data_IF_909564618803
#
_entry.id   IF_909564618803
#
_cell.length_a   1.000
_cell.length_b   1.000
_cell.length_c   1.000
_cell.angle_alpha   90.00
_cell.angle_beta   90.00
_cell.angle_gamma   90.00
#
_symmetry.space_group_name_H-M   'P 1'
#
loop_
_entity.id
_entity.type
_entity.pdbx_description
1 polymer ?
#
# COMPACT_ATOMS: atom_id res chain seq x y z
N UNK A 1 26.37 22.12 -4.69
CA UNK A 1 25.07 21.68 -3.98
C UNK A 1 24.04 22.78 -4.08
N UNK A 2 24.74 24.06 -4.26
CA UNK A 2 23.31 24.88 -4.10
C UNK A 2 22.91 25.65 -5.58
N UNK A 3 22.58 24.01 -6.43
CA UNK A 3 22.06 24.64 -7.84
C UNK A 3 20.73 25.11 -7.63
N UNK A 4 19.87 25.91 -8.20
CA UNK A 4 18.67 26.59 -8.30
C UNK A 4 17.75 25.38 -8.57
N UNK A 5 18.25 24.91 -9.65
CA UNK A 5 17.65 23.82 -10.12
C UNK A 5 17.98 22.59 -10.21
N UNK A 6 18.42 22.36 -8.68
CA UNK A 6 18.21 21.36 -7.88
C UNK A 6 17.59 21.18 -6.11
N UNK A 7 16.50 20.85 -6.40
CA UNK A 7 15.45 21.40 -4.72
C UNK A 7 15.32 20.29 -4.10
N UNK A 8 15.21 20.42 -3.01
CA UNK A 8 14.03 19.35 -1.66
C UNK A 8 12.46 20.14 -2.09
N UNK A 9 11.51 19.74 -1.21
CA UNK A 9 9.89 19.86 -1.59
C UNK A 9 9.92 19.89 0.02
N UNK A 10 10.07 20.97 0.76
CA UNK A 10 9.50 20.47 2.14
C UNK A 10 8.81 22.02 3.26
N UNK A 11 8.82 22.61 2.57
CA UNK A 11 7.87 23.72 2.72
C UNK A 11 6.56 24.61 1.64
N UNK A 12 5.77 24.66 2.56
CA UNK A 12 4.72 25.43 1.54
C UNK A 12 5.01 26.31 0.69
N UNK A 13 6.04 27.28 0.52
CA UNK A 13 6.83 28.52 -0.07
C UNK A 13 7.32 27.48 -1.41
N UNK A 14 8.13 26.10 -1.60
CA UNK A 14 8.41 25.62 -2.54
C UNK A 14 7.27 25.20 -3.20
N UNK A 15 6.07 24.60 -3.01
CA UNK A 15 5.09 24.68 -3.52
C UNK A 15 4.59 25.80 -4.53
N UNK A 16 4.65 26.80 -3.93
CA UNK A 16 4.28 28.45 -4.27
C UNK A 16 5.35 28.80 -5.54
N UNK A 17 6.45 28.77 -5.35
CA UNK A 17 7.86 28.84 -6.20
C UNK A 17 7.60 27.93 -7.70
N UNK A 18 6.83 26.47 -7.26
CA UNK A 18 7.49 25.62 -8.45
C UNK A 18 5.91 26.13 -9.27
N UNK A 19 4.75 26.21 -8.80
CA UNK A 19 3.77 26.61 -9.01
C UNK A 19 3.62 28.06 -10.50
N UNK A 20 4.67 28.85 -9.84
CA UNK A 20 4.79 30.45 -10.43
C UNK A 20 5.82 30.07 -11.47
N UNK A 21 6.84 29.35 -11.51
CA UNK A 21 7.45 28.73 -12.45
C UNK A 21 6.47 27.72 -13.36
N UNK A 22 5.63 27.11 -13.40
CA UNK A 22 4.63 26.15 -14.31
C UNK A 22 3.99 27.21 -14.79
N UNK A 23 3.16 28.12 -13.99
CA UNK A 23 2.19 28.95 -14.95
C UNK A 23 3.00 30.06 -16.07
N UNK A 24 4.27 30.15 -15.77
CA UNK A 24 5.54 30.93 -16.79
C UNK A 24 5.62 30.12 -17.76
N UNK A 25 5.40 28.46 -18.21
CA UNK A 25 5.96 27.63 -18.99
C UNK A 25 7.56 27.42 -18.76
N UNK A 26 8.32 27.39 -17.79
CA UNK A 26 9.65 27.66 -17.45
C UNK A 26 10.19 25.92 -17.00
N UNK A 27 9.40 25.06 -16.97
CA UNK A 27 9.49 23.97 -16.72
C UNK A 27 8.97 23.00 -17.82
N UNK A 28 10.07 22.43 -18.34
CA UNK A 28 9.53 21.45 -19.34
C UNK A 28 9.80 19.81 -19.52
N UNK A 29 11.08 19.65 -18.37
CA UNK A 29 11.65 18.43 -17.85
C UNK A 29 11.83 18.68 -16.54
N UNK A 30 11.33 17.40 -16.06
CA UNK A 30 11.66 17.33 -14.19
C UNK A 30 11.99 15.58 -14.03
N UNK A 31 12.99 15.73 -13.33
CA UNK A 31 13.54 14.46 -12.59
C UNK A 31 13.05 14.67 -10.94
N UNK A 32 12.60 13.75 -10.19
CA UNK A 32 11.73 13.18 -9.39
C UNK A 32 12.56 11.86 -8.96
N UNK A 33 13.49 12.37 -7.45
CA UNK A 33 14.33 11.32 -7.06
C UNK A 33 14.07 10.94 -5.68
N UNK A 34 13.30 9.73 -5.83
CA UNK A 34 12.49 8.98 -4.61
C UNK A 34 10.91 8.91 -4.78
N UNK A 35 10.66 7.80 -4.55
CA UNK A 35 8.96 6.99 -5.28
C UNK A 35 8.09 6.95 -4.07
N UNK A 36 8.71 7.71 -2.58
CA UNK A 36 7.92 7.54 -1.41
C UNK A 36 6.34 8.67 -1.63
N UNK A 37 5.66 9.22 -0.78
CA UNK A 37 4.55 9.70 -1.32
C UNK A 37 4.69 10.94 -1.49
N UNK A 38 5.57 12.12 -1.10
CA UNK A 38 5.55 13.08 -1.66
C UNK A 38 6.21 13.19 -3.10
N UNK A 39 7.42 12.25 -3.29
CA UNK A 39 7.79 11.57 -4.96
C UNK A 39 6.26 11.04 -5.81
N UNK A 40 5.49 10.82 -5.22
CA UNK A 40 4.54 10.36 -6.25
C UNK A 40 3.40 11.23 -6.09
N UNK A 41 3.06 11.97 -5.42
CA UNK A 41 2.07 13.25 -5.75
C UNK A 41 2.67 14.27 -6.06
N UNK A 42 4.28 14.96 -6.51
CA UNK A 42 4.74 15.34 -7.20
C UNK A 42 4.92 14.94 -8.65
N UNK A 43 5.05 13.71 -9.11
CA UNK A 43 4.52 13.17 -10.07
C UNK A 43 3.39 13.27 -11.06
N UNK A 44 2.15 13.05 -10.07
CA UNK A 44 0.91 13.25 -10.51
C UNK A 44 1.06 14.94 -10.72
N UNK A 45 1.39 16.21 -9.87
CA UNK A 45 1.37 16.79 -9.97
C UNK A 45 2.80 17.44 -11.27
N UNK A 46 3.21 17.04 -11.65
CA UNK A 46 4.13 17.40 -12.96
C UNK A 46 3.23 16.52 -14.53
N UNK A 47 2.44 15.59 -13.96
CA UNK A 47 1.30 14.65 -15.30
C UNK A 47 0.55 16.29 -15.64
N UNK A 48 -0.24 16.91 -14.01
CA UNK A 48 -0.83 17.99 -14.53
C UNK A 48 -0.85 19.52 -15.45
N UNK A 49 0.68 19.46 -14.90
CA UNK A 49 1.34 20.54 -15.92
C UNK A 49 2.01 20.20 -17.10
N UNK A 50 2.14 18.98 -17.00
CA UNK A 50 2.26 18.26 -18.64
C UNK A 50 3.74 18.18 -18.83
N UNK A 51 4.71 17.79 -17.86
CA UNK A 51 5.85 18.28 -17.67
C UNK A 51 6.79 17.18 -17.82
N UNK A 52 7.83 16.58 -18.87
CA UNK A 52 8.42 15.45 -19.63
C UNK A 52 9.40 14.90 -18.08
N UNK A 53 8.45 14.16 -17.53
CA UNK A 53 8.91 13.65 -15.76
C UNK A 53 9.35 11.97 -15.79
N UNK A 54 10.00 12.06 -15.06
CA UNK A 54 11.04 11.03 -14.88
C UNK A 54 11.22 10.65 -13.22
N UNK A 55 10.58 9.69 -12.65
CA UNK A 55 10.78 9.18 -11.81
C UNK A 55 11.52 8.30 -11.11
N UNK A 56 12.43 8.71 -9.96
CA UNK A 56 13.35 7.75 -9.95
C UNK A 56 13.65 6.81 -8.69
N UNK A 57 13.55 5.74 -8.52
CA UNK A 57 13.51 5.01 -7.01
C UNK A 57 14.37 3.67 -6.78
N UNK A 58 15.48 3.85 -5.94
CA UNK A 58 16.06 2.82 -5.31
C UNK A 58 15.95 1.32 -4.95
N UNK A 59 14.78 1.38 -4.45
CA UNK A 59 13.81 0.42 -3.97
C UNK A 59 13.29 -0.05 -5.70
N UNK A 60 12.59 -1.58 -4.82
CA UNK A 60 12.04 -2.39 -5.87
C UNK A 60 11.21 -1.87 -6.45
N UNK A 61 10.50 -1.11 -5.90
CA UNK A 61 8.88 -0.54 -6.43
C UNK A 61 8.71 0.77 -5.57
N UNK A 62 7.70 1.61 -5.96
CA UNK A 62 7.06 3.22 -5.30
C UNK A 62 6.53 2.45 -3.60
N UNK A 63 6.35 3.67 -3.48
CA UNK A 63 5.54 3.94 -1.82
C UNK A 63 6.49 2.62 -0.97
N UNK A 64 8.08 2.43 -0.60
CA UNK A 64 8.54 1.06 0.38
C UNK A 64 8.21 1.16 1.53
N UNK A 65 7.64 2.60 1.90
CA UNK A 65 7.62 2.80 3.31
C UNK A 65 6.58 2.14 4.06
N UNK A 66 5.58 1.90 3.20
CA UNK A 66 4.24 0.98 4.09
C UNK A 66 3.54 0.36 2.80
N UNK A 67 3.48 -0.21 1.29
CA UNK A 67 3.30 -1.17 0.60
C UNK A 67 4.27 -2.40 -0.07
N UNK A 68 3.69 -3.33 0.22
CA UNK A 68 4.46 -4.62 -0.31
C UNK A 68 3.80 -4.46 -2.05
N UNK A 69 4.91 -4.88 -2.47
CA UNK A 69 5.63 -4.83 -3.85
C UNK A 69 4.29 -4.59 -4.73
N UNK A 70 3.14 -5.61 -4.66
CA UNK A 70 1.99 -5.74 -5.63
C UNK A 70 1.31 -5.61 -4.90
N UNK A 71 1.15 -4.20 -4.13
CA UNK A 71 0.37 -3.34 -3.67
C UNK A 71 0.60 -1.98 -4.55
N UNK A 72 1.95 -1.92 -4.28
CA UNK A 72 2.81 -0.75 -5.08
C UNK A 72 3.07 -0.87 -6.43
N UNK A 73 2.70 -1.86 -7.11
CA UNK A 73 2.64 -2.18 -8.22
C UNK A 73 1.33 -1.52 -8.85
N UNK A 74 0.48 -1.18 -8.48
CA UNK A 74 -0.87 -0.35 -8.96
C UNK A 74 -0.21 1.18 -9.20
N UNK A 75 0.63 1.55 -8.43
CA UNK A 75 0.88 3.30 -8.64
C UNK A 75 2.01 3.44 -9.78
N UNK A 76 2.70 2.42 -9.64
CA UNK A 76 3.68 2.24 -10.93
C UNK A 76 2.87 2.52 -12.56
N UNK A 77 1.96 1.51 -12.66
CA UNK A 77 0.87 1.59 -13.60
C UNK A 77 0.68 2.62 -14.32
N UNK A 78 -0.01 2.90 -12.98
CA UNK A 78 -1.27 4.52 -12.68
C UNK A 78 -0.13 5.84 -13.69
N UNK A 79 0.95 6.04 -12.59
CA UNK A 79 1.79 6.95 -13.35
C UNK A 79 2.53 6.76 -14.51
N UNK A 80 2.83 5.58 -14.67
CA UNK A 80 2.82 4.96 -16.12
C UNK A 80 2.06 4.98 -17.62
N UNK A 81 0.92 4.96 -16.74
CA UNK A 81 -0.24 5.16 -17.90
C UNK A 81 -0.51 6.77 -18.36
N UNK A 82 -0.40 7.53 -17.41
CA UNK A 82 0.02 8.84 -17.16
C UNK A 82 1.19 9.87 -18.12
N UNK A 83 1.64 8.70 -18.52
CA UNK A 83 2.81 9.41 -18.70
C UNK A 83 4.29 8.92 -18.48
N UNK A 84 4.62 9.02 -17.01
CA UNK A 84 5.77 9.42 -16.02
C UNK A 84 6.60 7.96 -16.34
N UNK A 85 7.57 8.39 -17.23
CA UNK A 85 8.81 7.05 -16.87
C UNK A 85 8.75 7.05 -15.43
N UNK A 86 8.99 5.84 -15.05
CA UNK A 86 9.61 5.53 -13.73
C UNK A 86 10.68 4.43 -13.56
N UNK A 87 10.95 4.56 -13.25
CA UNK A 87 12.74 3.80 -12.56
C UNK A 87 12.79 3.62 -11.40
N UNK A 88 12.25 2.00 -11.20
CA UNK A 88 12.77 1.69 -9.75
C UNK A 88 13.89 0.72 -9.84
N UNK A 89 14.63 -0.29 -8.59
CA UNK A 89 15.92 -0.67 -8.92
C UNK A 89 16.96 0.75 -9.35
N UNK A 90 16.97 1.53 -9.27
CA UNK A 90 17.57 2.39 -9.91
C UNK A 90 18.28 3.75 -9.18
N UNK A 91 19.91 3.43 -8.82
CA UNK A 91 20.43 4.05 -8.05
C UNK A 91 20.75 5.30 -8.61
N UNK A 92 20.55 6.56 -8.14
CA UNK A 92 21.65 7.64 -8.42
C UNK A 92 22.75 7.76 -7.97
N UNK A 93 24.05 8.00 -8.83
CA UNK A 93 25.12 8.39 -8.20
C UNK A 93 25.77 9.60 -8.37
N UNK A 94 25.04 10.43 -8.84
CA UNK A 94 25.46 11.82 -8.77
C UNK A 94 24.45 12.65 -9.73
N UNK A 95 24.79 14.04 -9.28
CA UNK A 95 23.99 15.35 -10.05
C UNK A 95 25.43 16.26 -10.25
N UNK A 96 25.56 16.25 -11.94
CA UNK A 96 26.40 17.58 -11.80
C UNK A 96 25.07 18.63 -12.78
N UNK A 97 25.99 19.49 -13.35
CA UNK A 97 25.32 20.92 -14.02
C UNK A 97 26.41 20.74 -15.69
N UNK A 98 25.26 20.96 -16.57
CA UNK A 98 25.85 20.93 -17.84
C UNK A 98 25.14 22.17 -18.68
N UNK A 99 26.07 23.13 -18.10
CA UNK A 99 25.55 24.80 -18.04
C UNK A 99 24.82 25.24 -16.89
N UNK A 100 23.19 25.06 -17.37
CA UNK A 100 22.36 25.52 -16.59
C UNK A 100 21.43 24.24 -15.57
N UNK A 101 21.53 23.43 -16.42
CA UNK A 101 20.59 22.12 -16.72
C UNK A 101 21.39 21.25 -15.69
N UNK A 102 20.52 20.36 -14.31
CA UNK A 102 21.14 19.20 -14.18
C UNK A 102 21.09 18.06 -15.04
N UNK A 103 22.10 17.03 -14.85
CA UNK A 103 22.39 15.78 -15.34
C UNK A 103 22.72 15.27 -14.43
N UNK A 104 21.59 14.05 -14.21
CA UNK A 104 21.48 13.03 -13.34
C UNK A 104 22.09 11.75 -13.75
N UNK A 105 22.98 10.97 -12.76
CA UNK A 105 23.68 9.79 -13.45
C UNK A 105 22.86 8.40 -12.69
N UNK A 106 23.12 7.48 -13.14
CA UNK A 106 22.60 6.63 -12.32
C UNK A 106 23.68 5.35 -12.44
N UNK A 107 23.89 4.43 -11.80
CA UNK A 107 24.24 3.00 -11.48
C UNK A 107 24.87 2.38 -12.78
N UNK A 108 24.46 2.30 -13.29
CA UNK A 108 24.06 1.73 -15.06
C UNK A 108 24.89 2.27 -16.10
N UNK A 109 25.44 3.34 -15.58
CA UNK A 109 25.89 4.41 -16.42
C UNK A 109 24.84 5.33 -17.48
N UNK A 110 23.70 5.15 -17.43
CA UNK A 110 22.73 6.24 -17.91
C UNK A 110 22.96 7.33 -17.11
N UNK A 111 22.49 8.47 -18.36
CA UNK A 111 21.56 10.04 -17.28
C UNK A 111 21.17 10.37 -17.94
N UNK A 112 19.97 10.94 -17.24
CA UNK A 112 19.28 12.32 -17.69
C UNK A 112 19.44 13.42 -17.63
N UNK A 113 18.85 14.29 -18.63
CA UNK A 113 19.27 16.07 -18.02
C UNK A 113 17.31 16.34 -18.30
N UNK A 114 17.26 17.13 -17.13
CA UNK A 114 16.16 17.65 -16.89
C UNK A 114 16.16 19.07 -16.90
N UNK A 115 15.07 20.21 -16.54
CA UNK A 115 15.12 21.82 -16.74
C UNK A 115 15.50 22.24 -14.48
N UNK A 116 14.80 20.84 -14.06
CA UNK A 116 14.69 20.94 -12.56
C UNK A 116 14.66 18.91 -11.80
N UNK A 117 15.36 19.24 -10.83
CA UNK A 117 15.46 17.75 -9.93
C UNK A 117 14.82 18.27 -8.69
N UNK A 118 13.92 17.28 -8.22
CA UNK A 118 13.61 17.57 -6.71
C UNK A 118 13.61 16.20 -6.41
N UNK A 119 14.48 16.17 -5.02
CA UNK A 119 15.04 15.72 -4.34
C UNK A 119 13.93 14.89 -3.13
N UNK A 120 13.49 13.99 -3.24
CA UNK A 120 12.12 13.22 -2.36
C UNK A 120 12.55 11.74 -1.72
N UNK A 121 13.69 12.39 -0.88
CA UNK A 121 14.90 11.03 -0.24
C UNK A 121 14.43 10.61 1.21
N UNK A 122 13.17 10.84 1.67
CA UNK A 122 12.81 11.28 2.88
C UNK A 122 13.44 12.29 3.76
N UNK A 123 13.15 12.02 4.90
CA UNK A 123 13.42 13.38 5.99
C UNK A 123 13.94 13.08 6.81
N UNK A 124 14.77 13.23 7.56
CA UNK A 124 15.66 12.97 9.01
C UNK A 124 15.00 14.09 9.96
N UNK A 125 15.12 13.74 11.04
CA UNK A 125 14.63 14.12 12.45
C UNK A 125 15.51 15.51 12.53
N UNK A 126 14.95 16.42 12.94
CA UNK A 126 15.99 17.53 13.01
C UNK A 126 16.24 17.51 14.60
N UNK A 127 17.50 17.35 15.00
CA UNK A 127 17.90 16.54 16.99
C UNK A 127 18.76 17.23 17.36
N UNK A 128 19.44 17.98 16.68
CA UNK A 128 20.91 18.60 16.61
C UNK A 128 20.89 19.31 17.97
N UNK A 129 19.77 20.27 18.11
CA UNK A 129 19.63 20.90 19.40
C UNK A 129 19.38 20.21 20.67
N UNK A 130 18.32 19.07 20.74
CA UNK A 130 18.45 18.18 21.52
C UNK A 130 19.59 17.30 21.64
N UNK A 131 20.65 17.09 20.95
CA UNK A 131 22.01 16.42 21.14
C UNK A 131 22.79 17.35 21.72
N UNK A 132 22.92 18.61 21.46
CA UNK A 132 23.81 19.58 21.81
C UNK A 132 23.79 20.04 23.21
N UNK A 133 22.31 19.57 23.90
CA UNK A 133 21.55 19.97 25.03
C UNK A 133 21.56 18.40 25.72
N UNK A 134 22.27 17.85 25.77
CA UNK A 134 22.65 16.40 26.40
C UNK A 134 21.31 15.60 26.21
N UNK A 135 20.20 15.80 25.50
CA UNK A 135 18.99 15.12 25.70
C UNK A 135 18.79 13.83 24.85
N UNK A 136 18.41 12.73 25.07
CA UNK A 136 18.42 11.24 24.64
C UNK A 136 18.21 11.27 23.37
N UNK A 137 18.90 11.26 22.45
CA UNK A 137 18.47 10.97 20.66
C UNK A 137 18.66 9.43 20.76
N UNK A 138 17.54 8.94 19.78
CA UNK A 138 17.68 7.16 19.26
C UNK A 138 18.38 7.20 18.17
N UNK A 139 18.20 5.88 17.59
CA UNK A 139 19.03 5.39 16.81
C UNK A 139 18.54 5.80 15.34
N UNK A 140 17.10 6.08 15.26
CA UNK A 140 17.05 7.05 13.62
C UNK A 140 17.05 8.23 13.86
N UNK A 141 17.73 8.65 15.04
CA UNK A 141 18.11 10.38 15.14
C UNK A 141 16.75 11.39 15.19
N UNK A 142 15.72 10.63 16.26
CA UNK A 142 14.66 11.65 16.92
C UNK A 142 14.86 11.52 18.16
N UNK A 143 14.56 12.77 18.44
CA UNK A 143 14.35 12.99 20.23
C UNK A 143 13.35 11.75 20.73
N UNK A 144 14.45 11.25 21.84
CA UNK A 144 13.75 10.29 22.57
C UNK A 144 12.44 10.58 23.62
N UNK A 145 11.31 10.65 23.21
CA UNK A 145 9.98 11.01 24.58
C UNK A 145 9.29 9.84 25.02
N UNK A 146 8.62 9.88 25.90
CA UNK A 146 8.02 8.99 26.91
C UNK A 146 6.57 9.29 26.39
N UNK A 147 5.21 8.46 27.12
CA UNK A 147 4.23 8.70 26.50
C UNK A 147 3.56 9.85 26.99
N UNK A 148 4.11 11.10 28.17
CA UNK A 148 3.93 12.19 28.40
C UNK A 148 3.71 12.71 27.55
N UNK A 149 5.03 12.79 25.90
CA UNK A 149 5.69 13.36 25.26
C UNK A 149 6.95 14.20 26.07
N UNK A 150 7.68 13.81 26.93
CA UNK A 150 8.89 14.22 27.83
C UNK A 150 9.73 13.74 27.26
N UNK A 151 11.13 14.83 27.22
CA UNK A 151 12.61 14.18 27.10
C UNK A 151 13.09 14.12 27.72
N UNK A 152 13.93 12.97 27.71
CA UNK A 152 15.07 12.63 29.38
C UNK A 152 15.20 13.73 30.12
N UNK A 153 14.83 15.45 29.47
CA UNK A 153 14.73 16.33 30.55
C UNK A 153 13.24 16.22 31.27
N UNK A 154 12.74 16.42 32.44
CA UNK A 154 11.48 16.29 32.82
C UNK A 154 10.31 17.61 32.76
N UNK A 155 11.57 18.41 32.51
CA UNK A 155 11.05 19.84 31.77
C UNK A 155 10.95 20.63 30.84
N UNK A 156 11.54 19.28 29.54
CA UNK A 156 11.80 19.84 28.07
C UNK A 156 10.66 18.55 27.52
N UNK A 157 9.75 19.02 26.73
CA UNK A 157 8.67 18.35 25.68
C UNK A 157 9.37 18.74 24.23
N UNK A 158 8.80 17.25 23.75
CA UNK A 158 9.21 17.38 22.16
C UNK A 158 7.98 16.57 21.40
N UNK A 159 7.99 16.66 20.66
CA UNK A 159 6.93 16.19 19.81
C UNK A 159 6.89 17.09 18.00
N UNK A 160 6.33 16.09 16.86
CA UNK A 160 6.33 16.27 15.89
C UNK A 160 7.43 15.37 15.18
N UNK A 161 7.78 15.88 13.76
CA UNK A 161 8.59 15.09 12.95
C UNK A 161 9.74 15.16 13.55
N UNK A 162 10.24 15.82 14.73
CA UNK A 162 11.75 15.38 15.75
C UNK A 162 11.69 14.55 16.54
N UNK A 163 10.76 13.49 16.49
CA UNK A 163 10.51 12.53 17.75
C UNK A 163 11.06 11.11 17.05
N UNK A 164 11.46 10.02 17.97
CA UNK A 164 11.10 9.02 17.66
C UNK A 164 9.86 8.19 18.43
N UNK A 165 8.99 7.73 18.04
CA UNK A 165 7.98 7.06 18.71
C UNK A 165 8.00 5.49 18.52
N UNK A 166 6.88 5.09 19.94
CA UNK A 166 7.06 3.75 20.33
C UNK A 166 5.92 3.09 18.80
N UNK A 167 6.09 1.91 18.03
CA UNK A 167 4.86 1.15 17.38
C UNK A 167 4.61 0.95 18.29
N UNK A 168 2.88 1.04 18.30
CA UNK A 168 2.28 0.49 19.16
C UNK A 168 2.03 -1.34 18.54
N UNK A 169 1.99 -2.02 17.81
CA UNK A 169 2.14 -3.52 17.74
C UNK A 169 3.37 -3.88 17.73
N UNK A 170 4.18 -3.46 18.02
CA UNK A 170 5.50 -4.28 18.26
C UNK A 170 6.49 -3.42 19.45
N UNK A 171 6.25 -2.59 19.96
CA UNK A 171 6.72 -1.84 21.04
C UNK A 171 8.39 -1.11 20.73
N UNK A 172 8.74 -1.23 18.81
CA UNK A 172 10.14 -1.09 18.74
C UNK A 172 9.97 0.52 18.47
N UNK A 173 11.28 1.07 18.53
CA UNK A 173 11.44 2.68 17.83
C UNK A 173 10.70 2.40 16.47
N UNK A 174 10.00 3.60 16.46
CA UNK A 174 9.66 4.17 14.82
C UNK A 174 9.84 5.17 14.11
N UNK A 175 9.74 5.73 13.49
CA UNK A 175 9.51 7.02 12.89
C UNK A 175 8.83 7.66 11.74
N UNK A 176 7.51 8.59 12.20
CA UNK A 176 6.69 8.60 11.61
C UNK A 176 6.61 10.18 11.15
N UNK A 177 6.87 10.62 10.53
CA UNK A 177 6.83 11.77 9.87
C UNK A 177 5.09 12.17 9.26
N UNK A 178 4.65 12.78 10.36
CA UNK A 178 3.01 12.56 9.62
C UNK A 178 2.55 13.70 10.81
N UNK A 179 1.86 14.58 9.90
CA UNK A 179 1.28 15.62 10.33
C UNK A 179 0.18 15.75 11.18
N UNK A 180 -0.30 14.50 11.11
CA UNK A 180 -1.56 13.95 11.81
C UNK A 180 -1.22 13.69 13.30
N UNK A 181 -0.01 12.83 13.05
CA UNK A 181 0.52 12.64 14.47
C UNK A 181 1.35 13.98 15.08
N UNK A 182 1.71 14.85 14.55
CA UNK A 182 2.42 16.42 14.92
C UNK A 182 1.33 16.61 15.64
N UNK A 183 0.45 16.94 15.07
CA UNK A 183 -1.11 17.89 16.08
C UNK A 183 -1.30 17.27 17.14
N UNK A 184 -1.26 15.32 17.36
CA UNK A 184 -1.67 15.23 18.78
C UNK A 184 -0.57 15.41 19.50
N UNK A 185 0.72 15.05 19.10
CA UNK A 185 1.72 15.41 20.10
C UNK A 185 1.56 17.17 20.71
N UNK A 186 1.25 18.06 20.08
CA UNK A 186 1.09 19.07 20.33
C UNK A 186 -0.02 19.12 21.39
N UNK A 187 -0.98 18.68 21.56
CA UNK A 187 -2.33 18.33 21.95
C UNK A 187 -1.74 17.61 23.39
N UNK A 188 -1.15 16.33 23.51
CA UNK A 188 -0.70 15.88 24.82
C UNK A 188 0.45 16.81 25.65
N UNK A 189 1.60 17.34 24.71
CA UNK A 189 1.68 18.24 25.23
C UNK A 189 1.86 19.35 26.29
N UNK A 190 0.61 20.49 25.22
CA UNK A 190 -0.14 20.92 26.48
C UNK A 190 -0.89 20.82 27.14
N UNK A 191 -1.45 19.93 26.86
CA UNK A 191 -2.19 19.17 28.44
C UNK A 191 -1.33 19.03 29.59
N UNK A 192 -0.15 18.21 29.17
CA UNK A 192 0.81 18.07 30.37
C UNK A 192 1.21 19.11 30.87
N UNK A 193 1.92 20.06 29.93
CA UNK A 193 2.13 21.66 30.28
C UNK A 193 0.79 21.80 31.63
N UNK A 194 -0.02 21.93 30.99
CA UNK A 194 -1.17 22.49 32.09
C UNK A 194 -1.45 21.54 33.61
N UNK A 195 -0.75 20.44 33.77
CA UNK A 195 -0.65 19.57 35.17
C UNK A 195 -1.71 18.36 34.84
N UNK A 196 -1.99 18.18 33.60
CA UNK A 196 -3.00 17.06 33.18
C UNK A 196 -1.87 15.46 33.40
N UNK A 197 -2.50 14.53 33.23
CA UNK A 197 -2.13 13.04 33.26
C UNK A 197 -1.75 12.54 31.45
N UNK A 198 -2.25 13.03 30.22
CA UNK A 198 -2.30 12.72 29.34
C UNK A 198 -0.75 12.34 28.31
N UNK A 199 -1.58 11.06 27.78
CA UNK A 199 -0.66 10.17 27.35
C UNK A 199 -0.63 10.17 25.85
N UNK A 200 0.04 10.34 24.91
CA UNK A 200 0.40 9.10 23.50
C UNK A 200 0.69 8.09 23.54
N UNK A 201 -0.15 7.14 23.13
CA UNK A 201 0.27 5.74 23.10
C UNK A 201 1.23 5.34 22.07
N UNK A 202 1.53 5.67 21.42
CA UNK A 202 2.64 5.61 20.27
C UNK A 202 1.43 5.69 18.87
N UNK A 203 2.46 5.24 18.00
CA UNK A 203 2.09 5.20 16.49
C UNK A 203 1.41 3.92 15.80
N UNK A 204 0.39 3.93 14.82
CA UNK A 204 0.47 2.73 13.83
C UNK A 204 1.16 3.31 12.60
N UNK A 205 1.62 4.38 12.28
CA UNK A 205 1.77 4.55 10.60
C UNK A 205 0.37 4.52 10.03
N UNK A 206 -0.52 4.98 10.29
CA UNK A 206 -1.99 5.18 9.35
C UNK A 206 -1.64 6.48 8.20
N UNK A 207 -1.69 6.42 6.75
CA UNK A 207 -1.47 6.86 5.94
C UNK A 207 -2.39 6.80 4.39
N UNK A 208 -2.32 8.15 3.78
CA UNK A 208 -3.22 7.69 2.40
C UNK A 208 -2.23 8.98 1.71
N UNK A 209 -2.53 8.02 0.45
CA UNK A 209 -1.86 8.82 -0.84
C UNK A 209 -2.45 8.54 -1.64
N UNK A 210 -2.92 10.06 -3.02
CA UNK A 210 -3.08 10.08 -3.57
C UNK A 210 -2.13 9.54 -5.21
N UNK A 211 -2.90 8.89 -5.98
CA UNK A 211 -2.00 8.68 -7.19
C UNK A 211 -2.24 8.50 -8.80
N UNK A 212 -2.63 9.84 -9.38
CA UNK A 212 -3.43 9.80 -10.40
C UNK A 212 -5.02 9.37 -9.89
N UNK A 213 -5.54 8.80 -10.86
CA UNK A 213 -6.94 8.42 -10.70
C UNK A 213 -7.24 7.30 -9.33
N UNK A 214 -5.98 7.04 -8.97
CA UNK A 214 -6.22 6.31 -7.62
C UNK A 214 -5.63 6.65 -6.32
N UNK A 215 -6.72 6.47 -5.40
CA UNK A 215 -6.56 6.38 -4.00
C UNK A 215 -5.59 5.27 -2.80
N UNK A 216 -4.31 5.40 -2.04
CA UNK A 216 -3.94 4.42 -1.57
C UNK A 216 -3.74 4.59 -0.43
N UNK A 217 -3.68 3.30 0.48
CA UNK A 217 -3.96 4.01 2.03
C UNK A 217 -2.74 2.45 2.81
N UNK A 218 -1.95 2.83 3.74
CA UNK A 218 -1.79 1.86 4.27
C UNK A 218 -1.66 1.96 5.88
N UNK A 219 -1.97 0.99 7.20
CA UNK A 219 -2.10 0.87 8.41
C UNK A 219 -1.37 -0.10 8.72
N UNK A 220 -0.26 0.24 9.80
CA UNK A 220 0.31 -1.02 10.75
C UNK A 220 1.48 -1.60 9.73
N UNK A 221 1.22 -2.99 10.10
CA UNK A 221 2.98 -3.41 9.52
C UNK A 221 2.78 -3.88 7.88
N UNK A 222 3.09 -3.95 7.01
CA UNK A 222 3.26 -4.80 5.84
C UNK A 222 3.74 -5.87 5.93
N UNK A 223 3.41 -6.93 5.14
CA UNK A 223 3.87 -8.63 5.07
C UNK A 223 5.47 -8.60 5.29
N UNK A 224 6.27 -7.66 4.19
CA UNK A 224 7.59 -7.68 4.71
C UNK A 224 8.16 -7.15 5.63
N UNK A 225 6.99 -6.12 6.47
CA UNK A 225 7.82 -5.10 7.23
C UNK A 225 7.62 -6.36 8.48
N UNK A 226 5.98 -7.25 8.24
CA UNK A 226 6.16 -8.33 9.93
C UNK A 226 7.14 -9.28 9.48
N UNK A 227 7.69 -9.67 8.72
CA UNK A 227 8.80 -10.92 8.27
C UNK A 227 10.11 -10.12 8.90
N UNK A 228 10.01 -9.44 8.20
CA UNK A 228 11.77 -8.49 8.73
C UNK A 228 11.87 -8.43 10.18
N UNK A 229 10.31 -8.00 11.00
CA UNK A 229 10.58 -7.84 11.88
C UNK A 229 10.36 -9.63 13.31
N UNK A 230 10.23 -10.60 12.40
CA UNK A 230 10.02 -11.53 13.06
C UNK A 230 9.35 -12.56 13.83
N UNK A 231 8.01 -11.62 12.84
CA UNK A 231 6.54 -12.24 12.99
C UNK A 231 6.36 -13.19 11.88
N UNK A 232 5.54 -14.36 12.76
CA UNK A 232 4.86 -15.13 11.71
C UNK A 232 3.30 -14.81 11.19
N UNK A 233 3.48 -13.98 10.33
CA UNK A 233 2.15 -13.62 9.21
C UNK A 233 1.95 -14.77 8.32
N UNK A 234 0.42 -14.29 8.14
CA UNK A 234 -0.48 -14.72 6.91
C UNK A 234 -0.59 -13.23 6.57
N UNK A 235 -1.66 -13.46 5.25
CA UNK A 235 -2.00 -12.23 4.16
C UNK A 235 -3.06 -12.68 3.54
N UNK A 236 -4.19 -11.78 3.11
CA UNK A 236 -5.28 -12.39 2.21
C UNK A 236 -5.49 -11.15 1.78
N UNK A 237 -6.16 -11.18 0.78
CA UNK A 237 -6.39 -9.73 -0.19
C UNK A 237 -7.32 -10.65 -1.24
N UNK A 238 -8.18 -9.40 -1.41
CA UNK A 238 -9.29 -9.46 -2.32
C UNK A 238 -9.40 -7.89 -2.81
N UNK A 239 -10.23 -7.68 -3.88
CA UNK A 239 -10.90 -7.12 -5.07
C UNK A 239 -12.36 -6.88 -4.42
N UNK A 240 -12.89 -5.41 -4.40
CA UNK A 240 -13.92 -5.08 -4.08
C UNK A 240 -14.48 -4.08 -4.35
N UNK A 241 -15.83 -3.95 -4.34
CA UNK A 241 -16.39 -2.90 -4.79
C UNK A 241 -16.52 -1.99 -3.78
N UNK A 242 -16.74 -0.06 -3.65
CA UNK A 242 -17.14 0.51 -2.79
C UNK A 242 -18.08 0.68 -2.08
N UNK A 243 -19.13 0.28 -3.27
CA UNK A 243 -20.90 0.12 -3.17
C UNK A 243 -21.29 -0.74 -4.14
N UNK A 244 -22.43 -1.11 -3.96
CA UNK A 244 -23.33 -2.21 -4.50
C UNK A 244 -22.63 -1.88 -5.90
N UNK A 245 -23.32 -2.90 -6.93
CA UNK A 245 -22.83 -3.10 -8.55
C UNK A 245 -23.70 -2.20 -9.08
N UNK A 246 -24.89 -1.79 -8.71
CA UNK A 246 -26.52 -1.21 -9.02
C UNK A 246 -26.33 0.32 -8.82
N UNK A 247 -25.05 0.41 -7.74
CA UNK A 247 -25.20 1.82 -7.66
C UNK A 247 -24.39 2.68 -8.50
N UNK A 248 -24.66 3.83 -9.34
CA UNK A 248 -24.23 4.24 -10.69
C UNK A 248 -22.45 4.65 -10.44
N UNK A 249 -22.18 5.48 -8.88
CA UNK A 249 -20.81 5.71 -9.09
C UNK A 249 -19.73 4.34 -7.78
N UNK A 250 -20.48 3.19 -8.24
CA UNK A 250 -19.48 2.40 -7.56
C UNK A 250 -18.25 2.01 -8.18
N UNK A 251 -17.10 1.76 -6.88
CA UNK A 251 -15.56 1.98 -7.17
C UNK A 251 -14.83 0.86 -6.56
N UNK A 252 -14.13 0.32 -7.58
CA UNK A 252 -13.21 -0.24 -7.14
C UNK A 252 -12.07 -0.47 -6.30
N UNK A 253 -11.66 -1.40 -5.46
CA UNK A 253 -10.69 -1.56 -5.00
C UNK A 253 -9.96 -2.86 -4.37
N UNK A 254 -8.90 -2.69 -4.30
CA UNK A 254 -8.18 -3.77 -3.93
C UNK A 254 -7.42 -3.18 -2.50
N UNK A 255 -7.80 -4.99 -1.24
CA UNK A 255 -7.28 -4.47 -0.03
C UNK A 255 -6.23 -5.49 0.25
N UNK A 256 -5.29 -5.94 0.81
CA UNK A 256 -4.71 -7.21 1.27
C UNK A 256 -4.26 -6.68 3.02
N UNK A 257 -4.70 -7.44 3.75
CA UNK A 257 -4.50 -7.76 4.82
C UNK A 257 -3.71 -8.59 5.56
N UNK A 258 -2.94 -8.51 6.61
CA UNK A 258 -1.63 -8.55 7.26
C UNK A 258 -1.96 -9.33 8.93
N UNK A 259 -1.66 -10.24 9.00
CA UNK A 259 -2.09 -11.12 10.27
C UNK A 259 -1.23 -11.92 11.00
N UNK A 260 -1.13 -12.18 12.24
CA UNK A 260 -0.12 -13.12 12.77
C UNK A 260 -0.95 -14.42 12.75
N UNK A 261 -0.35 -15.47 12.61
CA UNK A 261 -0.44 -17.15 12.02
C UNK A 261 -1.21 -17.40 13.29
N UNK A 262 -0.67 -17.47 14.24
CA UNK A 262 -0.68 -18.22 15.30
C UNK A 262 -1.99 -18.07 16.14
N UNK A 263 -2.33 -16.35 16.48
CA UNK A 263 -3.47 -15.98 17.20
C UNK A 263 -4.42 -15.24 16.01
N UNK A 264 -4.53 -14.89 14.97
CA UNK A 264 -5.30 -14.15 13.96
C UNK A 264 -4.73 -12.97 14.65
N UNK A 265 -4.41 -12.52 15.25
CA UNK A 265 -3.96 -10.85 15.55
C UNK A 265 -3.44 -9.98 14.18
N UNK A 266 -4.62 -9.07 14.28
CA UNK A 266 -4.69 -8.55 13.19
C UNK A 266 -3.06 -7.10 13.29
N UNK A 267 -2.43 -7.18 11.99
CA UNK A 267 -1.12 -6.46 12.31
C UNK A 267 -1.07 -5.53 11.26
N UNK A 268 -1.74 -5.62 10.22
CA UNK A 268 -1.89 -4.43 9.01
C UNK A 268 -2.90 -4.47 7.74
N UNK A 269 -3.42 -3.50 7.54
CA UNK A 269 -4.09 -3.38 6.19
C UNK A 269 -3.63 -2.62 5.04
N UNK A 270 -3.71 -2.73 3.69
CA UNK A 270 -3.16 -1.80 2.48
C UNK A 270 -4.60 -1.92 1.48
N UNK A 271 -4.35 -0.81 1.20
CA UNK A 271 -5.79 -0.62 -0.04
C UNK A 271 -5.26 -0.10 -0.87
N UNK A 272 -5.82 -0.08 -2.09
CA UNK A 272 -5.28 0.45 -3.15
C UNK A 272 -6.39 0.91 -4.64
N UNK A 273 -7.24 1.88 -4.81
CA UNK A 273 -8.46 1.55 -6.23
C UNK A 273 -8.64 3.20 -6.37
N UNK A 274 -10.16 3.48 -6.82
CA UNK A 274 -10.65 4.89 -7.01
C UNK A 274 -11.61 4.75 -6.24
N UNK A 275 -12.34 4.17 -5.79
CA UNK A 275 -13.11 3.59 -4.43
C UNK A 275 -12.77 4.48 -3.13
N UNK A 276 -14.15 4.59 -2.08
CA UNK A 276 -13.32 4.68 -0.59
C UNK A 276 -12.93 3.81 0.36
N UNK A 277 -10.99 4.14 -0.01
CA UNK A 277 -10.32 3.22 0.75
C UNK A 277 -10.73 3.92 2.31
N UNK A 278 -10.31 4.76 2.45
CA UNK A 278 -10.46 5.83 3.51
C UNK A 278 -11.39 5.11 4.67
N UNK A 279 -12.48 4.85 4.82
CA UNK A 279 -13.22 3.95 5.23
C UNK A 279 -12.78 2.62 6.34
N UNK A 280 -12.01 2.44 5.27
CA UNK A 280 -11.52 0.37 5.81
C UNK A 280 -9.97 0.93 6.05
N UNK A 281 -9.08 1.84 5.86
CA UNK A 281 -8.00 2.19 6.67
C UNK A 281 -8.35 2.57 8.15
N UNK A 282 -9.32 3.59 8.12
CA UNK A 282 -9.74 4.52 9.38
C UNK A 282 -10.24 3.11 10.55
N UNK A 283 -11.22 2.56 9.56
CA UNK A 283 -11.81 1.28 10.75
C UNK A 283 -10.99 0.54 11.10
N UNK A 284 -9.56 -0.26 10.00
CA UNK A 284 -8.50 -0.82 10.44
C UNK A 284 -7.52 -0.39 11.27
N UNK A 285 -7.81 0.97 11.15
CA UNK A 285 -6.34 2.04 12.31
C UNK A 285 -7.30 1.66 13.74
N UNK A 286 -8.66 1.55 14.08
CA UNK A 286 -9.44 1.90 15.21
C UNK A 286 -9.17 0.01 16.09
N UNK A 287 -9.10 -0.76 14.80
CA UNK A 287 -9.14 -1.93 15.37
C UNK A 287 -7.93 -2.55 16.04
N UNK A 288 -6.67 -1.93 15.42
CA UNK A 288 -5.40 -1.89 15.78
C UNK A 288 -4.77 -1.62 16.82
N UNK A 289 -5.83 -0.95 17.38
CA UNK A 289 -5.55 -0.07 18.32
C UNK A 289 -5.91 -0.93 20.02
N UNK A 290 -7.58 -1.80 19.09
CA UNK A 290 -7.92 -2.50 19.90
C UNK A 290 -7.20 -3.85 20.79
N UNK A 291 -6.18 -3.94 19.67
CA UNK A 291 -5.41 -5.65 19.70
C UNK A 291 -6.45 -6.73 18.72
N UNK A 292 -7.38 -6.03 18.13
CA UNK A 292 -8.15 -7.10 17.73
C UNK A 292 -7.59 -7.68 17.01
N UNK A 293 -8.12 -8.96 16.47
CA UNK A 293 -7.95 -10.50 15.79
C UNK A 293 -9.29 -10.54 15.04
N UNK A 294 -8.16 -11.49 14.13
CA UNK A 294 -9.73 -11.57 12.45
C UNK A 294 -10.64 -11.98 12.78
N UNK A 295 -11.19 -12.68 14.20
CA UNK A 295 -12.66 -13.11 14.00
C UNK A 295 -13.47 -11.77 14.14
N UNK A 296 -13.06 -10.59 15.22
CA UNK A 296 -13.25 -9.38 15.51
C UNK A 296 -14.12 -8.93 14.18
N UNK A 297 -13.03 -9.23 12.76
CA UNK A 297 -14.27 -8.39 11.76
C UNK A 297 -14.96 -9.22 11.23
N UNK A 298 -15.52 -10.35 11.60
CA UNK A 298 -16.93 -10.76 11.03
C UNK A 298 -18.20 -10.52 11.77
N UNK A 299 -18.15 -9.79 13.31
CA UNK A 299 -19.12 -9.50 13.87
C UNK A 299 -18.90 -8.04 13.28
N UNK A 300 -18.16 -7.46 12.77
CA UNK A 300 -17.94 -6.24 12.56
C UNK A 300 -19.35 -5.49 12.09
N UNK A 301 -20.02 -4.79 12.67
CA UNK A 301 -21.44 -4.23 12.58
C UNK A 301 -20.75 -2.79 11.96
N UNK A 302 -21.10 -2.65 10.31
CA UNK A 302 -20.75 -1.39 9.94
C UNK A 302 -21.94 -0.63 9.11
N UNK A 303 -21.80 0.83 9.25
CA UNK A 303 -23.12 1.56 8.65
C UNK A 303 -23.57 1.05 7.22
N UNK A 304 -24.52 1.12 6.74
CA UNK A 304 -25.04 0.57 5.38
C UNK A 304 -26.28 0.99 4.75
N UNK A 305 -25.91 1.91 3.48
CA UNK A 305 -26.79 2.39 2.56
C UNK A 305 -25.85 2.17 1.26
N UNK A 306 -27.05 1.58 -0.02
CA UNK A 306 -26.18 1.17 -1.34
C UNK A 306 -25.41 2.54 -1.49
N UNK A 307 -25.32 3.37 -1.12
CA UNK A 307 -24.90 4.71 -1.64
C UNK A 307 -23.09 4.78 -1.07
N UNK A 308 -22.54 3.80 0.17
CA UNK A 308 -22.20 4.36 1.13
C UNK A 308 -21.16 2.61 1.14
N UNK A 309 -21.62 0.92 0.87
CA UNK A 309 -21.11 0.48 1.11
C UNK A 309 -22.08 -0.92 0.88
N UNK A 310 -21.21 -2.34 0.46
CA UNK A 310 -22.04 -3.25 0.31
C UNK A 310 -22.80 -3.56 1.85
N UNK A 311 -23.72 -4.82 1.40
CA UNK A 311 -24.25 -4.88 2.64
C UNK A 311 -23.46 -5.85 3.38
N UNK A 312 -22.42 -6.47 3.45
CA UNK A 312 -21.38 -6.95 3.92
C UNK A 312 -20.05 -5.89 3.74
N UNK A 313 -19.34 -5.62 4.43
CA UNK A 313 -17.83 -4.93 4.19
C UNK A 313 -16.89 -5.72 3.89
N UNK A 314 -16.34 -5.38 2.97
CA UNK A 314 -14.62 -5.83 2.48
C UNK A 314 -13.79 -6.41 3.57
N UNK A 315 -13.70 -5.84 4.71
CA UNK A 315 -13.56 -6.10 5.84
C UNK A 315 -13.82 -7.71 6.20
N UNK A 316 -14.85 -8.01 6.38
CA UNK A 316 -15.57 -8.94 6.84
C UNK A 316 -15.52 -10.26 5.50
N UNK A 317 -14.92 -9.83 4.38
CA UNK A 317 -14.82 -10.68 3.01
C UNK A 317 -13.15 -11.15 3.49
N UNK A 318 -12.51 -10.33 3.91
CA UNK A 318 -11.20 -10.57 4.29
C UNK A 318 -11.21 -11.44 4.92
N UNK A 319 -11.73 -11.01 6.55
CA UNK A 319 -11.67 -11.82 7.87
C UNK A 319 -12.21 -13.60 7.03
N UNK A 320 -13.27 -13.68 6.34
CA UNK A 320 -13.75 -14.74 6.10
C UNK A 320 -12.53 -15.62 4.69
N UNK A 321 -11.25 -14.94 4.23
CA UNK A 321 -10.80 -15.76 3.50
C UNK A 321 -9.46 -15.90 4.64
N UNK A 322 -9.31 -14.91 5.25
CA UNK A 322 -8.35 -15.59 6.38
C UNK A 322 -8.53 -17.39 7.29
N UNK A 323 -9.81 -16.89 7.62
CA UNK A 323 -10.59 -18.50 8.28
C UNK A 323 -10.54 -19.48 7.27
N UNK A 324 -10.86 -19.01 5.89
CA UNK A 324 -10.50 -19.85 4.69
C UNK A 324 -8.91 -20.88 4.74
N UNK A 325 -8.05 -20.00 4.75
CA UNK A 325 -6.71 -19.94 5.00
C UNK A 325 -5.76 -21.19 6.10
N UNK A 326 -6.42 -20.73 6.91
CA UNK A 326 -6.64 -21.78 8.48
C UNK A 326 -7.19 -22.81 8.00
N UNK A 327 -7.88 -23.24 7.35
CA UNK A 327 -8.53 -24.36 6.55
C UNK A 327 -7.68 -24.59 5.46
N UNK A 328 -6.83 -24.44 5.18
CA UNK A 328 -5.94 -25.07 3.47
C UNK A 328 -5.93 -24.21 2.64
N UNK A 329 -6.98 -22.99 2.56
CA UNK A 329 -6.88 -22.42 1.25
C UNK A 329 -5.65 -22.00 0.69
N UNK A 330 -4.90 -21.83 -0.12
CA UNK A 330 -3.52 -21.34 -0.94
C UNK A 330 -4.01 -20.05 -1.84
N UNK A 331 -3.83 -18.96 -1.28
CA UNK A 331 -3.85 -17.66 -2.13
C UNK A 331 -2.90 -17.19 -2.46
N UNK A 332 -2.75 -17.13 -4.23
CA UNK A 332 -1.38 -16.67 -4.51
C UNK A 332 -1.29 -15.32 -4.98
N UNK A 333 -0.56 -14.20 -4.87
CA UNK A 333 -0.30 -12.95 -4.69
C UNK A 333 -0.49 -12.37 -6.56
N UNK A 334 -1.34 -10.99 -6.37
CA UNK A 334 -1.63 -10.63 -7.52
C UNK A 334 -0.34 -9.98 -8.11
N UNK A 335 -0.22 -9.69 -9.89
CA UNK A 335 -0.01 -8.80 -9.89
C UNK A 335 1.56 -9.72 -10.43
N UNK A 336 1.28 -10.47 -10.20
CA UNK A 336 2.83 -11.66 -10.88
C UNK A 336 2.40 -12.58 -11.99
N UNK A 337 3.39 -12.88 -12.83
CA UNK A 337 3.48 -13.52 -14.51
C UNK A 337 2.82 -15.06 -14.05
N UNK A 338 2.69 -15.22 -15.36
CA UNK A 338 2.08 -17.34 -15.55
C UNK A 338 3.29 -18.12 -14.87
N UNK A 339 4.73 -17.20 -14.95
CA UNK A 339 5.89 -18.52 -14.95
C UNK A 339 5.87 -18.65 -13.43
N UNK A 340 5.62 -17.12 -12.47
CA UNK A 340 5.48 -17.02 -11.19
C UNK A 340 4.58 -18.11 -10.51
N UNK A 341 3.10 -17.99 -10.97
CA UNK A 341 2.06 -19.21 -10.79
C UNK A 341 2.61 -20.55 -10.72
N UNK A 342 3.00 -20.92 -12.12
CA UNK A 342 3.64 -22.27 -12.07
C UNK A 342 4.28 -22.62 -10.79
N UNK A 343 5.77 -21.94 -10.60
CA UNK A 343 6.37 -21.99 -9.67
C UNK A 343 5.95 -22.08 -8.15
N UNK A 344 4.67 -21.34 -7.69
CA UNK A 344 4.10 -21.65 -6.77
C UNK A 344 3.36 -22.41 -6.08
N UNK A 345 2.71 -22.71 -7.64
CA UNK A 345 1.77 -24.18 -7.88
C UNK A 345 2.40 -25.28 -7.79
N UNK A 346 4.05 -25.27 -7.99
CA UNK A 346 4.72 -26.39 -7.53
C UNK A 346 4.72 -27.21 -9.56
N UNK A 347 3.81 -26.65 -10.51
CA UNK A 347 3.87 -26.64 -11.60
C UNK A 347 3.01 -26.19 -12.49
N UNK A 348 2.24 -27.58 -13.43
CA UNK A 348 1.56 -26.54 -14.29
C UNK A 348 0.21 -26.82 -13.97
N UNK A 349 -1.02 -25.50 -14.53
CA UNK A 349 -2.05 -25.28 -13.55
C UNK A 349 -2.77 -24.72 -14.50
N UNK A 350 -4.72 -25.74 -13.89
CA UNK A 350 -6.17 -24.94 -15.02
C UNK A 350 -6.30 -23.42 -14.35
N UNK A 351 -6.63 -22.48 -15.35
CA UNK A 351 -7.34 -21.52 -14.90
C UNK A 351 -8.62 -21.92 -14.60
N UNK A 352 -9.73 -21.90 -13.48
CA UNK A 352 -10.85 -22.03 -13.29
C UNK A 352 -11.54 -20.83 -13.15
N UNK A 353 -11.76 -20.59 -14.30
CA UNK A 353 -12.83 -19.12 -14.25
C UNK A 353 -14.35 -19.23 -13.88
N UNK A 354 -14.61 -19.02 -12.61
CA UNK A 354 -15.77 -19.22 -12.25
C UNK A 354 -16.70 -18.01 -11.95
N UNK A 355 -16.51 -16.92 -13.26
CA UNK A 355 -17.33 -15.76 -13.31
C UNK A 355 -19.05 -15.97 -14.19
N UNK A 356 -19.78 -15.42 -14.29
CA UNK A 356 -20.65 -15.71 -15.15
C UNK A 356 -20.84 -15.72 -16.75
N UNK A 357 -21.58 -16.62 -17.38
CA UNK A 357 -20.93 -16.40 -18.63
C UNK A 357 -20.72 -14.98 -19.34
N UNK A 358 -21.78 -14.00 -18.97
CA UNK A 358 -21.86 -12.91 -19.63
C UNK A 358 -20.37 -11.91 -19.52
N UNK A 359 -20.27 -12.21 -18.01
CA UNK A 359 -18.71 -11.55 -18.22
C UNK A 359 -17.45 -11.84 -18.51
N UNK A 360 -17.37 -13.90 -18.58
CA UNK A 360 -16.62 -14.37 -19.05
C UNK A 360 -16.34 -13.92 -20.74
N UNK A 361 -17.41 -13.94 -21.50
CA UNK A 361 -17.19 -13.51 -22.82
C UNK A 361 -16.66 -12.08 -23.35
N UNK A 362 -17.48 -11.10 -22.30
CA UNK A 362 -16.84 -10.17 -22.39
C UNK A 362 -15.60 -9.52 -22.51
N UNK A 363 -15.18 -10.17 -21.23
CA UNK A 363 -13.58 -9.68 -20.63
C UNK A 363 -12.59 -10.86 -20.33
N UNK A 364 -11.82 -11.21 -21.46
CA UNK A 364 -10.80 -12.37 -21.61
C UNK A 364 -9.27 -11.77 -20.64
N UNK A 365 -8.91 -12.09 -19.60
CA UNK A 365 -7.92 -11.59 -18.94
C UNK A 365 -6.63 -11.87 -19.90
N UNK A 366 -5.99 -11.22 -19.88
CA UNK A 366 -4.58 -11.86 -20.82
C UNK A 366 -3.57 -12.25 -20.24
N UNK A 367 -3.69 -13.03 -19.02
CA UNK A 367 -2.83 -13.96 -18.00
C UNK A 367 -3.48 -15.31 -18.58
N UNK A 368 -4.68 -15.37 -19.00
CA UNK A 368 -5.11 -16.60 -20.18
C UNK A 368 -4.11 -17.00 -21.19
N UNK A 369 -3.19 -16.33 -22.02
CA UNK A 369 -3.19 -16.32 -23.35
C UNK A 369 -1.73 -17.05 -23.47
N UNK A 370 -1.51 -17.52 -21.39
CA UNK A 370 0.09 -18.38 -20.92
C UNK A 370 -1.12 -19.76 -21.06
N UNK A 371 -1.88 -19.79 -20.39
CA UNK A 371 -2.81 -21.21 -20.04
C UNK A 371 -4.04 -21.75 -20.50
N UNK A 372 -4.48 -23.27 -20.07
CA UNK A 372 -5.40 -23.80 -19.90
C UNK A 372 -6.82 -23.30 -19.37
N UNK A 373 -7.62 -22.74 -19.69
CA UNK A 373 -8.62 -22.31 -19.26
C UNK A 373 -9.98 -23.28 -19.26
N UNK A 374 -10.37 -23.15 -18.15
CA UNK A 374 -11.97 -23.88 -17.98
C UNK A 374 -12.87 -23.14 -17.37
N UNK A 375 -13.98 -22.76 -18.14
CA UNK A 375 -15.18 -21.94 -17.20
C UNK A 375 -16.29 -22.76 -16.87
N UNK A 376 -16.69 -22.47 -15.88
CA UNK A 376 -17.42 -23.12 -15.20
C UNK A 376 -18.02 -22.29 -14.18
N UNK A 377 -19.06 -21.16 -14.17
CA UNK A 377 -19.58 -20.50 -13.35
C UNK A 377 -19.81 -20.86 -11.94
N UNK A 378 -19.73 -19.90 -10.85
CA UNK A 378 -19.92 -20.02 -9.23
C UNK A 378 -21.19 -21.46 -9.47
N UNK A 379 -22.03 -20.70 -10.23
CA UNK A 379 -23.89 -21.28 -10.21
C UNK A 379 -23.90 -22.42 -10.31
N UNK A 380 -23.26 -23.34 -11.94
CA UNK A 380 -23.24 -24.63 -12.22
C UNK A 380 -22.05 -25.28 -11.39
N UNK A 381 -21.31 -24.87 -11.00
CA UNK A 381 -19.91 -25.30 -10.27
C UNK A 381 -19.91 -26.92 -9.80
N UNK A 382 -21.37 -26.74 -8.78
CA UNK A 382 -21.55 -27.94 -8.30
C UNK A 382 -22.30 -29.04 -9.06
N UNK A 383 -23.12 -29.01 -10.33
CA UNK A 383 -23.68 -29.63 -11.03
C UNK A 383 -22.49 -30.02 -12.21
N UNK A 384 -21.65 -29.36 -12.40
CA UNK A 384 -20.42 -29.25 -13.65
C UNK A 384 -19.21 -29.98 -13.03
N UNK A 385 -19.40 -29.84 -11.80
CA UNK A 385 -18.09 -30.53 -10.85
C UNK A 385 -17.37 -31.81 -12.14
N UNK A 386 -18.20 -32.45 -11.91
CA UNK A 386 -17.67 -34.19 -12.81
C UNK A 386 -16.30 -33.39 -14.35
N UNK A 387 -16.83 -32.19 -14.57
CA UNK A 387 -15.97 -32.21 -15.33
C UNK A 387 -14.38 -31.09 -15.16
N UNK A 388 -13.87 -31.59 -14.04
CA UNK A 388 -12.86 -31.27 -13.31
C UNK A 388 -11.91 -32.49 -12.61
N UNK A 389 -10.97 -32.21 -13.20
CA UNK A 389 -10.18 -33.67 -12.81
C UNK A 389 -9.69 -33.65 -11.29
N UNK A 390 -9.94 -34.76 -10.12
CA UNK A 390 -8.95 -34.04 -9.11
C UNK A 390 -7.59 -34.21 -9.18
N UNK A 391 -6.93 -34.70 -9.76
CA UNK A 391 -5.36 -34.88 -10.09
C UNK A 391 -5.12 -33.17 -10.14
N UNK A 392 -5.73 -32.75 -11.15
CA UNK A 392 -4.72 -31.49 -11.96
C UNK A 392 -5.10 -30.34 -10.48
N UNK A 393 -4.25 -28.90 -11.27
CA UNK A 393 -3.83 -28.32 -10.56
C UNK A 393 -4.49 -26.93 -10.74
N UNK A 394 -5.94 -26.38 -9.92
CA UNK A 394 -6.93 -25.28 -10.55
C UNK A 394 -6.38 -24.18 -9.69
N UNK A 395 -6.25 -22.93 -10.44
CA UNK A 395 -6.54 -21.78 -10.07
C UNK A 395 -7.54 -20.75 -10.55
N UNK A 396 -8.24 -20.26 -9.54
CA UNK A 396 -9.95 -19.77 -9.14
C UNK A 396 -9.53 -18.76 -9.74
N UNK A 397 -10.15 -18.08 -10.55
CA UNK A 397 -10.39 -16.42 -11.12
C UNK A 397 -11.95 -16.13 -10.44
N UNK A 398 -12.23 -14.91 -10.17
CA UNK A 398 -13.25 -14.79 -10.84
C UNK A 398 -13.44 -13.58 -10.60
N UNK A 399 -13.99 -12.44 -10.60
CA UNK A 399 -14.04 -10.90 -10.86
C UNK A 399 -12.97 -10.63 -10.02
N UNK A 400 -13.74 -10.28 -8.59
CA UNK A 400 -12.85 -9.89 -7.54
C UNK A 400 -12.44 -10.49 -6.42
N UNK A 401 -11.97 -11.83 -6.92
CA UNK A 401 -11.96 -12.82 -5.21
C UNK A 401 -12.47 -13.07 -4.41
N UNK A 402 -13.35 -12.53 -3.83
CA UNK A 402 -14.69 -13.00 -2.96
C UNK A 402 -15.22 -13.96 -3.31
N UNK A 403 -15.88 -14.19 -4.52
CA UNK A 403 -16.71 -15.47 -4.89
C UNK A 403 -15.58 -16.94 -5.57
N UNK A 404 -14.29 -16.44 -5.16
CA UNK A 404 -13.37 -17.63 -5.04
C UNK A 404 -13.22 -18.51 -4.14
N UNK A 405 -13.87 -18.09 -2.74
CA UNK A 405 -13.57 -18.72 -1.55
C UNK A 405 -14.64 -19.69 -1.56
N UNK A 406 -16.46 -19.13 -2.46
CA UNK A 406 -17.43 -20.32 -2.78
C UNK A 406 -16.99 -21.35 -2.99
N UNK A 407 -16.31 -20.91 -4.26
CA UNK A 407 -15.95 -21.96 -4.93
C UNK A 407 -14.85 -22.99 -4.67
N UNK A 408 -13.82 -22.24 -4.12
CA UNK A 408 -12.74 -23.41 -3.36
C UNK A 408 -13.34 -24.19 -2.39
N UNK A 409 -14.74 -23.56 -1.37
CA UNK A 409 -14.93 -24.58 -0.54
C UNK A 409 -15.69 -25.63 -1.29
N UNK A 410 -16.39 -25.38 -2.63
CA UNK A 410 -17.12 -26.64 -2.99
C UNK A 410 -16.50 -27.87 -3.21
N UNK A 411 -15.09 -26.98 -4.27
CA UNK A 411 -14.15 -28.17 -4.57
C UNK A 411 -13.21 -28.69 -3.42
N UNK A 412 -12.70 -28.41 -2.30
CA UNK A 412 -12.32 -28.50 -1.69
C UNK A 412 -13.31 -30.11 -0.67
N UNK A 413 -14.87 -29.20 -0.66
CA UNK A 413 -15.78 -30.57 0.19
C UNK A 413 -15.65 -31.39 -0.42
N UNK A 414 -15.27 -31.16 -2.12
CA UNK A 414 -15.46 -32.68 -2.77
C UNK A 414 -14.04 -33.64 -2.61
N UNK A 415 -13.46 -33.08 -2.27
CA UNK A 415 -12.03 -34.07 -2.84
C UNK A 415 -10.90 -33.07 -3.07
N UNK A 416 -11.10 -32.31 -3.49
CA UNK A 416 -9.94 -31.32 -4.91
C UNK A 416 -8.63 -31.07 -3.26
N UNK A 417 -7.72 -31.39 -3.94
CA UNK A 417 -6.32 -30.99 -2.97
C UNK A 417 -5.64 -29.86 -3.76
N UNK A 418 -5.53 -29.57 -4.72
CA UNK A 418 -4.71 -28.55 -5.25
C UNK A 418 -5.29 -27.48 -5.59
N UNK A 419 -6.31 -26.78 -5.52
CA UNK A 419 -6.59 -25.31 -5.73
C UNK A 419 -6.64 -24.25 -5.35
N UNK A 420 -5.86 -23.53 -5.83
CA UNK A 420 -5.82 -22.00 -5.31
C UNK A 420 -6.71 -20.98 -5.95
N UNK A 421 -6.66 -19.88 -5.40
CA UNK A 421 -6.87 -18.74 -5.25
C UNK A 421 -6.44 -17.32 -6.26
N UNK A 422 -6.73 -17.07 -7.35
CA UNK A 422 -5.73 -15.53 -7.57
C UNK A 422 -6.00 -14.60 -6.80
N UNK A 423 -5.15 -13.70 -6.13
CA UNK A 423 -5.38 -12.59 -5.24
C UNK A 423 -6.18 -11.41 -5.93
N UNK A 424 -6.96 -11.11 -5.47
CA UNK A 424 -7.64 -9.94 -6.36
C UNK A 424 -8.40 -10.47 -7.17
N UNK A 425 -8.84 -11.45 -7.80
CA UNK A 425 -9.22 -11.37 -8.70
C UNK A 425 -8.87 -10.79 -10.36
N UNK A 426 -9.71 -10.84 -11.20
CA UNK A 426 -9.51 -9.81 -12.31
C UNK A 426 -8.66 -8.28 -11.84
N UNK A 427 -9.26 -7.90 -10.92
CA UNK A 427 -9.07 -6.60 -10.33
C UNK A 427 -7.86 -6.83 -9.95
N UNK A 428 -7.43 -7.96 -9.24
CA UNK A 428 -5.54 -8.00 -9.39
C UNK A 428 -4.50 -8.91 -9.72
N UNK A 429 -5.75 -9.19 -11.09
CA UNK A 429 -4.64 -9.52 -12.25
C UNK A 429 -4.24 -8.92 -13.44
N UNK A 430 -4.50 -7.22 -13.00
CA UNK A 430 -4.59 -6.09 -13.49
C UNK A 430 -3.38 -6.33 -14.70
N UNK A 431 -3.08 -6.48 -15.76
CA UNK A 431 -1.56 -6.75 -16.65
C UNK A 431 -2.31 -7.62 -17.82
#
# INVERSE_FOLDING_TARGET
>A
TESPFIRDFTRPDDAIFFRKLAERGAIGSLVIIGGGYIGCELAEAAMVWGFDTTLVEREAHLLPGGFDGEMAAHAERELQAGGIRVHTKCEVTGITLSGQKPVVAFSNNESISADYVILCLGVTPESDLARDCGLTVGVKGGIIVDRHMRTSDPSVYAGGDCVELSHQLTGKSAYFPLGSLANRHGRVIAENISGKQAVFPGALGAALVKVCGLNMGCVGLSETQAMAGGIDCECVWGGFSDKPDYYPEAKEMLLKMVYERKNGRLLGLQAVGSGDICRRIDVFSSMLQGSSVVDDLIDLEHGYAPPYSEALDPLHHLASLAKARALGLELLPPCVDSDRYEELVGGKYIWLDIREDEHFLEDTPRIYDKGTVVHISLNELRERIGELTRSDAYVIMCGRGARSYQAWSILHAAGFSRVFVAGGGLAGAAG
#
